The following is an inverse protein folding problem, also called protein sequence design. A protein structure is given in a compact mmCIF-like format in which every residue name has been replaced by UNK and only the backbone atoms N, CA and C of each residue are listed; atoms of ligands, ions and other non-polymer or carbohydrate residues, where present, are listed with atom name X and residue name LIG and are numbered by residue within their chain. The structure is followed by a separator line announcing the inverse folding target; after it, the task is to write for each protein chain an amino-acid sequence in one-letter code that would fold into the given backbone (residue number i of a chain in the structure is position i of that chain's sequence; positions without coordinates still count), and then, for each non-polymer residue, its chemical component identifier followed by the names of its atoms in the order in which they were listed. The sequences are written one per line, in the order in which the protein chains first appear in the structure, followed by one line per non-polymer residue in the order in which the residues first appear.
data_IF_504894090473
#
_entry.id   IF_504894090473
#
_cell.length_a   1.000
_cell.length_b   1.000
_cell.length_c   1.000
_cell.angle_alpha   90.00
_cell.angle_beta   90.00
_cell.angle_gamma   90.00
#
_symmetry.space_group_name_H-M   'P 1'
#
loop_
_entity.id
_entity.type
_entity.pdbx_description
1 polymer ?
#
# COMPACT_ATOMS: atom_id res chain seq x y z
N UNK A 1 0.64 -14.96 9.71
CA UNK A 1 1.24 -14.29 10.25
C UNK A 1 2.65 -13.82 9.14
N UNK A 2 3.42 -14.67 9.05
CA UNK A 2 4.49 -14.40 8.26
C UNK A 2 4.29 -13.50 6.66
N UNK A 3 3.14 -14.46 6.11
CA UNK A 3 2.46 -14.12 4.94
C UNK A 3 2.15 -12.77 4.73
N UNK A 4 0.72 -12.33 5.63
CA UNK A 4 1.30 -10.73 6.16
C UNK A 4 2.18 -9.95 6.01
N UNK A 5 2.82 -9.86 6.88
CA UNK A 5 4.51 -9.34 7.20
C UNK A 5 5.29 -9.65 5.68
N UNK A 6 5.37 -10.32 5.19
CA UNK A 6 5.95 -10.39 4.03
C UNK A 6 5.03 -9.24 2.46
N UNK A 7 3.97 -9.20 2.59
CA UNK A 7 2.99 -9.11 1.51
C UNK A 7 3.25 -7.51 1.78
N UNK A 8 3.13 -7.11 3.42
CA UNK A 8 3.22 -5.70 4.10
C UNK A 8 4.30 -4.97 3.36
N UNK A 9 5.59 -5.96 3.76
CA UNK A 9 7.00 -4.96 3.31
C UNK A 9 7.36 -5.02 1.77
N UNK A 10 6.89 -6.17 1.14
CA UNK A 10 7.19 -6.14 -0.32
C UNK A 10 5.81 -4.82 -0.96
N UNK A 11 4.82 -4.64 -0.56
CA UNK A 11 3.84 -3.35 -0.98
C UNK A 11 4.83 -2.01 -0.60
N UNK A 12 5.28 -1.81 0.46
CA UNK A 12 6.05 -1.11 0.93
C UNK A 12 7.42 -0.76 -0.01
N UNK A 13 7.93 -1.75 -0.09
CA UNK A 13 9.08 -1.70 -1.32
C UNK A 13 8.76 -1.23 -2.81
N UNK A 14 7.53 -1.75 -2.83
CA UNK A 14 6.83 -0.98 -4.53
C UNK A 14 6.68 -0.05 -4.98
N UNK A 15 5.96 0.47 -3.57
CA UNK A 15 5.06 1.79 -3.35
C UNK A 15 6.79 3.22 -3.28
N UNK A 16 7.47 2.25 -2.48
CA UNK A 16 8.78 3.34 -2.71
C UNK A 16 9.52 3.56 -3.92
N UNK A 17 9.76 2.25 -4.67
CA UNK A 17 10.15 2.45 -5.79
C UNK A 17 9.33 3.34 -7.09
N UNK A 18 7.94 2.93 -7.06
CA UNK A 18 7.65 3.83 -7.94
C UNK A 18 7.32 5.13 -7.48
N UNK A 19 7.08 5.47 -6.03
CA UNK A 19 7.10 6.90 -5.52
C UNK A 19 8.27 7.82 -5.94
N UNK A 20 9.54 7.09 -6.03
CA UNK A 20 11.01 7.59 -6.02
C UNK A 20 11.14 7.80 -8.19
N UNK A 21 10.57 6.48 -8.90
CA UNK A 21 10.35 6.79 -10.33
C UNK A 21 9.88 8.17 -10.59
N UNK A 22 8.63 8.47 -10.13
CA UNK A 22 7.54 9.10 -10.67
C UNK A 22 6.94 8.29 -12.03
N UNK A 23 5.74 9.07 -12.43
CA UNK A 23 5.14 8.61 -13.14
C UNK A 23 5.44 8.29 -15.03
N UNK A 24 5.46 7.74 -15.43
CA UNK A 24 6.38 7.51 -16.56
C UNK A 24 5.95 8.15 -18.37
N UNK A 25 4.55 8.53 -17.51
CA UNK A 25 3.64 8.96 -18.86
C UNK A 25 3.92 11.03 -18.77
N UNK A 26 4.22 11.13 -17.68
CA UNK A 26 4.51 12.39 -17.47
C UNK A 26 5.64 13.28 -18.22
N UNK A 27 5.76 14.31 -18.83
CA UNK A 27 6.97 15.09 -19.37
C UNK A 27 7.28 15.95 -18.21
N UNK A 28 7.29 15.87 -16.84
CA UNK A 28 7.82 16.31 -16.01
C UNK A 28 7.79 15.63 -14.73
N UNK A 29 8.46 14.52 -14.45
CA UNK A 29 8.36 13.27 -13.19
C UNK A 29 7.78 14.11 -12.18
N UNK A 30 6.65 13.66 -11.52
CA UNK A 30 6.04 14.44 -10.66
C UNK A 30 7.13 13.49 -9.11
N UNK A 31 8.31 13.35 -9.50
CA UNK A 31 9.11 12.78 -8.68
C UNK A 31 8.72 12.85 -6.58
N UNK A 32 7.92 12.12 -5.60
CA UNK A 32 7.94 12.55 -4.58
C UNK A 32 8.61 11.72 -3.43
N UNK A 33 9.72 12.30 -3.38
CA UNK A 33 10.71 11.20 -2.32
C UNK A 33 10.49 11.07 -1.40
N UNK A 34 10.21 10.16 -0.91
CA UNK A 34 9.54 9.16 0.15
C UNK A 34 10.55 8.48 1.01
N UNK A 35 11.34 8.31 2.08
CA UNK A 35 11.82 7.01 2.51
C UNK A 35 11.29 5.63 2.75
N UNK A 36 12.23 4.68 2.50
CA UNK A 36 11.32 3.18 2.80
C UNK A 36 10.75 3.56 4.11
N UNK A 37 11.09 3.72 5.17
CA UNK A 37 9.82 3.93 6.44
C UNK A 37 8.93 4.91 6.08
N UNK A 38 8.82 5.81 5.46
CA UNK A 38 7.34 6.62 5.52
C UNK A 38 6.47 5.52 4.79
N UNK A 39 7.00 4.81 3.74
CA UNK A 39 5.94 4.02 2.65
C UNK A 39 5.24 2.99 4.08
N UNK A 40 6.30 2.32 4.74
CA UNK A 40 6.09 1.45 5.72
C UNK A 40 5.06 1.97 6.59
N UNK A 41 5.03 2.93 7.34
CA UNK A 41 4.37 4.14 8.07
C UNK A 41 3.20 4.50 7.57
N UNK A 42 3.27 4.97 6.30
CA UNK A 42 1.83 4.45 5.35
C UNK A 42 0.61 3.81 5.18
N UNK A 43 1.73 2.03 4.76
CA UNK A 43 0.66 0.92 5.09
C UNK A 43 0.53 0.70 6.17
N UNK A 44 1.35 1.05 7.30
CA UNK A 44 0.33 0.24 8.61
C UNK A 44 -0.50 1.33 9.01
N UNK A 45 -0.52 2.57 8.59
CA UNK A 45 -1.57 3.96 8.89
C UNK A 45 -3.24 3.34 7.85
N UNK A 46 -2.55 2.72 6.79
CA UNK A 46 -3.80 1.88 5.70
C UNK A 46 -4.24 0.76 6.35
N UNK A 47 -3.61 0.00 7.17
CA UNK A 47 -4.04 -1.04 6.74
C UNK A 47 -5.00 -1.06 8.37
N UNK A 48 -4.38 -0.02 9.58
CA UNK A 48 -5.13 0.31 10.38
C UNK A 48 -6.30 1.03 10.35
N UNK A 49 -6.65 1.32 9.08
CA UNK A 49 -7.56 2.26 8.80
C UNK A 49 -7.67 3.87 9.76
N UNK A 50 -6.77 3.97 10.03
CA UNK A 50 -6.46 4.99 10.74
C UNK A 50 -6.27 6.49 9.77
N UNK A 51 -5.44 5.95 8.69
CA UNK A 51 -5.51 7.14 7.86
C UNK A 51 -5.23 8.71 7.75
N UNK A 52 -3.97 8.78 8.36
CA UNK A 52 -3.81 10.53 8.60
C UNK A 52 -3.78 11.16 7.75
N UNK A 53 -3.40 10.77 6.69
CA UNK A 53 -3.45 11.60 5.44
C UNK A 53 -2.19 12.31 5.46
N UNK A 54 -1.41 12.35 6.86
CA UNK A 54 0.23 13.39 6.74
C UNK A 54 1.01 13.15 5.55
N UNK A 55 1.55 11.70 5.30
CA UNK A 55 1.77 11.48 4.24
C UNK A 55 1.17 10.53 3.07
N UNK A 56 1.20 10.56 1.51
CA UNK A 56 0.01 10.61 0.73
C UNK A 56 1.53 10.36 -0.45
N UNK A 57 0.87 9.35 -1.66
CA UNK A 57 1.34 8.86 -2.61
C UNK A 57 0.60 9.98 -3.72
N UNK A 58 1.68 10.40 -4.52
CA UNK A 58 1.54 11.49 -5.36
C UNK A 58 1.23 10.40 -6.91
N UNK A 59 1.86 10.20 -6.78
CA UNK A 59 1.39 9.59 -8.20
C UNK A 59 0.76 8.94 -8.68
N UNK A 60 0.29 8.75 -9.81
CA UNK A 60 -1.04 7.98 -10.12
C UNK A 60 -1.09 6.52 -10.36
N UNK A 61 0.55 5.92 -10.65
CA UNK A 61 0.75 4.68 -10.52
C UNK A 61 0.74 3.97 -9.06
N UNK A 62 1.14 4.61 -8.08
CA UNK A 62 1.32 4.01 -6.45
C UNK A 62 -0.22 4.33 -5.63
N UNK A 63 -0.85 5.39 -6.66
CA UNK A 63 -2.28 5.81 -6.15
C UNK A 63 -3.21 4.57 -6.44
N UNK A 64 -3.11 3.91 -7.94
CA UNK A 64 -3.63 2.82 -8.21
C UNK A 64 -3.32 1.73 -7.43
N UNK A 65 -2.39 1.49 -7.35
CA UNK A 65 -1.63 0.39 -6.52
C UNK A 65 -2.17 0.35 -5.00
N UNK A 66 -2.16 1.26 -4.20
CA UNK A 66 -2.95 1.52 -2.92
C UNK A 66 -4.42 0.94 -3.06
N UNK A 67 -4.86 1.68 -3.84
CA UNK A 67 -6.22 1.57 -3.86
C UNK A 67 -6.54 -0.32 -3.88
N UNK A 68 -5.92 -0.97 -5.32
CA UNK A 68 -6.04 -2.44 -5.08
C UNK A 68 -5.33 -2.79 -3.40
N UNK A 69 -4.52 -2.35 -3.03
CA UNK A 69 -3.96 -3.12 -1.91
C UNK A 69 -4.56 -2.88 -0.97
N UNK A 70 -5.64 -1.73 -0.44
CA UNK A 70 -6.83 -1.87 0.26
C UNK A 70 -7.80 -2.79 -0.09
N UNK A 71 -8.44 -3.26 -1.10
CA UNK A 71 -9.63 -3.90 -2.22
C UNK A 71 -8.85 -5.67 -1.55
N UNK A 72 -7.71 -5.64 -2.08
CA UNK A 72 -7.39 -6.88 -1.61
C UNK A 72 -7.16 -7.27 0.39
N UNK A 73 -6.75 -6.20 0.87
CA UNK A 73 -6.69 -6.51 2.51
C UNK A 73 -8.40 -6.54 2.81
N UNK A 74 -9.08 -5.59 2.44
CA UNK A 74 -10.76 -6.24 2.77
C UNK A 74 -11.26 -7.56 2.75
N UNK A 75 -10.41 -8.34 1.17
CA UNK A 75 -10.87 -9.51 0.69
C UNK A 75 -10.86 -10.65 1.75
N UNK A 76 -9.65 -10.13 2.05
CA UNK A 76 -8.48 -11.14 3.13
C UNK A 76 -9.59 -11.32 4.40
N UNK A 77 -10.01 -9.89 5.32
CA UNK A 77 -10.54 -10.12 6.50
C UNK A 77 -11.87 -10.37 5.87
N UNK A 78 -12.74 -10.35 4.81
CA UNK A 78 -13.84 -11.16 4.89
C UNK A 78 -14.02 -12.72 4.60
N UNK A 79 -12.86 -12.99 3.91
CA UNK A 79 -13.12 -14.01 3.81
C UNK A 79 -12.63 -15.05 5.01
N UNK A 80 -11.61 -14.37 5.88
CA UNK A 80 -11.53 -15.15 7.35
C UNK A 80 -12.70 -15.47 7.89
N UNK A 81 -13.32 -14.21 7.91
CA UNK A 81 -14.61 -14.12 9.28
C UNK A 81 -15.68 -15.00 8.23
N UNK A 82 -16.33 -15.07 7.20
CA UNK A 82 -16.74 -15.75 6.32
C UNK A 82 -16.48 -17.36 5.80
N UNK A 83 -15.62 -17.93 6.32
CA UNK A 83 -15.16 -19.10 6.98
C UNK A 83 -15.49 -19.67 8.28
N UNK A 84 -17.08 -19.64 8.24
CA UNK A 84 -17.45 -20.46 9.56
C UNK A 84 -17.09 -22.11 9.28
N UNK A 85 -15.77 -22.04 10.34
CA UNK A 85 -15.40 -23.33 10.92
C UNK A 85 -16.77 -24.86 10.43
N UNK A 86 -16.35 -25.34 9.63
CA UNK A 86 -16.83 -27.12 8.98
C UNK A 86 -15.36 -27.35 9.31
N UNK A 87 -15.18 -27.96 10.34
CA UNK A 87 -14.76 -28.51 11.07
C UNK A 87 -14.64 -28.47 12.74
#
# INVERSE_FOLDING_TARGET
MCVFLGTWLSAAGFIHMIENSGDPWLKEPNIHKITYWECVYLLMVTMSTVGYGDIVVKTMLGQIFMIFFIIGGLVKITLHFFTPRLV
#
